data_IF_035921280857
#
_entry.id   IF_035921280857
#
_cell.length_a   1.000
_cell.length_b   1.000
_cell.length_c   1.000
_cell.angle_alpha   90.00
_cell.angle_beta   90.00
_cell.angle_gamma   90.00
#
_symmetry.space_group_name_H-M   'P 1'
#
loop_
_entity.id
_entity.type
_entity.pdbx_description
1 polymer ?
#
# COMPACT_ATOMS: atom_id res chain seq x y z
N UNK A 1 49.88 11.11 27.79
CA UNK A 1 48.46 10.52 28.61
C UNK A 1 47.63 10.21 27.03
N UNK A 2 47.70 9.11 26.63
CA UNK A 2 46.79 8.72 25.42
C UNK A 2 44.96 8.63 25.75
N UNK A 3 44.67 9.15 25.21
CA UNK A 3 42.95 9.21 25.25
C UNK A 3 43.04 7.35 24.39
N UNK A 4 41.74 6.54 25.10
CA UNK A 4 41.37 5.59 24.41
C UNK A 4 40.48 5.71 23.51
N UNK A 5 40.65 5.55 22.24
CA UNK A 5 39.66 5.07 20.98
C UNK A 5 38.58 4.57 21.34
N UNK A 6 36.87 5.06 21.39
CA UNK A 6 35.80 4.83 21.48
C UNK A 6 35.83 3.33 20.35
N UNK A 7 35.64 1.92 21.22
CA UNK A 7 35.49 0.90 20.69
C UNK A 7 33.60 1.16 19.98
N UNK A 8 33.97 1.04 18.85
CA UNK A 8 32.78 1.29 18.21
C UNK A 8 31.71 -0.11 18.25
N UNK A 9 30.49 -0.12 19.25
CA UNK A 9 30.06 -1.36 19.15
C UNK A 9 29.50 -1.42 17.98
N UNK A 10 29.52 -2.69 17.41
CA UNK A 10 28.89 -2.65 16.06
C UNK A 10 27.37 -2.76 16.49
N UNK A 11 27.06 -1.33 15.99
CA UNK A 11 24.92 -1.48 16.33
C UNK A 11 24.65 -2.62 14.66
N UNK A 12 24.21 -3.50 15.95
CA UNK A 12 23.51 -4.87 15.29
C UNK A 12 21.92 -3.92 14.63
N UNK A 13 22.00 -4.31 13.12
CA UNK A 13 21.09 -3.25 12.75
C UNK A 13 19.79 -4.54 12.86
N UNK A 14 18.77 -3.96 13.50
CA UNK A 14 17.79 -4.49 14.05
C UNK A 14 17.20 -6.06 12.90
N UNK A 15 16.72 -7.12 12.87
CA UNK A 15 16.52 -7.67 12.13
C UNK A 15 15.56 -7.64 11.11
N UNK A 16 15.88 -7.16 10.11
CA UNK A 16 14.57 -6.53 8.99
C UNK A 16 13.83 -7.66 8.97
N UNK A 17 12.61 -7.73 9.60
CA UNK A 17 11.86 -8.55 9.82
C UNK A 17 11.43 -8.28 7.72
N UNK A 18 11.68 -9.83 7.41
CA UNK A 18 11.39 -9.57 5.98
C UNK A 18 10.17 -10.33 5.38
N UNK A 19 9.45 -9.03 4.99
CA UNK A 19 7.92 -8.67 4.43
C UNK A 19 8.00 -10.38 3.84
N UNK A 20 7.27 -10.81 3.68
CA UNK A 20 6.73 -11.86 2.33
C UNK A 20 5.16 -11.15 1.76
N UNK A 21 5.01 -11.41 0.63
CA UNK A 21 4.27 -11.01 -0.41
C UNK A 21 3.22 -11.36 0.07
N UNK A 22 2.04 -10.78 -0.10
CA UNK A 22 0.47 -10.89 0.38
C UNK A 22 -0.03 -12.47 -0.78
N UNK A 23 0.87 -12.81 -1.23
CA UNK A 23 0.31 -14.23 -2.25
C UNK A 23 0.76 -14.97 -1.88
N UNK A 24 2.06 -15.03 -0.59
CA UNK A 24 2.27 -16.22 0.19
C UNK A 24 1.54 -16.45 1.11
N UNK A 25 0.54 -15.78 1.78
CA UNK A 25 -0.22 -16.13 2.66
C UNK A 25 -1.49 -17.45 2.24
N UNK A 26 -2.24 -18.47 2.55
CA UNK A 26 -2.54 -19.19 2.32
C UNK A 26 -3.98 -18.59 2.22
N UNK A 27 -4.67 -17.83 3.34
CA UNK A 27 -5.76 -17.35 3.39
C UNK A 27 -6.11 -16.54 2.18
N UNK A 28 -5.27 -15.55 2.05
CA UNK A 28 -5.62 -14.78 0.63
C UNK A 28 -5.10 -15.40 -0.88
N UNK A 29 -4.53 -16.49 -0.86
CA UNK A 29 -4.04 -17.83 -1.87
C UNK A 29 -5.53 -18.62 -2.06
N UNK A 30 -6.27 -19.21 -0.98
CA UNK A 30 -6.93 -20.10 -1.59
C UNK A 30 -8.65 -18.94 -1.59
N UNK A 31 -8.32 -17.96 -1.42
CA UNK A 31 -9.83 -16.94 -2.12
C UNK A 31 -9.30 -16.12 -3.03
N UNK A 32 -8.36 -15.97 -3.65
CA UNK A 32 -7.92 -15.56 -4.72
C UNK A 32 -8.27 -16.78 -5.67
N UNK A 33 -7.86 -18.24 -5.88
CA UNK A 33 -8.47 -19.46 -6.59
C UNK A 33 -9.66 -19.65 -6.76
N UNK A 34 -10.39 -19.45 -5.60
CA UNK A 34 -11.71 -19.41 -5.42
C UNK A 34 -12.73 -18.63 -7.00
N UNK A 35 -12.36 -17.04 -6.48
CA UNK A 35 -12.21 -15.71 -7.67
C UNK A 35 -12.12 -16.16 -8.56
N UNK A 36 -10.47 -16.87 -9.24
CA UNK A 36 -10.55 -17.56 -10.80
C UNK A 36 -11.08 -18.44 -11.12
N UNK A 37 -11.54 -19.56 -10.13
CA UNK A 37 -12.08 -20.58 -10.47
C UNK A 37 -13.55 -20.31 -10.85
N UNK A 38 -14.34 -19.39 -10.10
CA UNK A 38 -16.00 -18.60 -9.91
C UNK A 38 -15.83 -17.78 -11.89
N UNK A 39 -14.67 -16.75 -12.29
CA UNK A 39 -14.52 -16.38 -13.08
C UNK A 39 -14.52 -16.90 -14.75
N UNK A 40 -13.58 -18.42 -14.47
CA UNK A 40 -13.39 -19.14 -15.02
C UNK A 40 -14.90 -20.16 -15.40
N UNK A 41 -15.67 -20.39 -14.23
CA UNK A 41 -17.00 -20.71 -14.65
C UNK A 41 -17.67 -19.73 -15.27
N UNK A 42 -17.91 -18.99 -14.64
CA UNK A 42 -19.10 -18.04 -15.60
C UNK A 42 -18.23 -17.52 -17.36
N UNK A 43 -17.20 -17.68 -17.09
CA UNK A 43 -16.75 -17.53 -18.81
C UNK A 43 -16.98 -18.59 -19.53
N UNK A 44 -17.47 -20.03 -18.80
CA UNK A 44 -17.25 -20.84 -19.42
C UNK A 44 -19.22 -21.05 -20.14
N UNK A 45 -19.87 -20.71 -18.91
CA UNK A 45 -21.07 -20.39 -19.24
C UNK A 45 -21.55 -19.42 -20.08
N UNK A 46 -20.83 -18.38 -20.21
CA UNK A 46 -21.30 -17.09 -21.01
C UNK A 46 -20.86 -17.68 -22.90
N UNK A 47 -19.78 -18.46 -22.64
CA UNK A 47 -19.46 -19.42 -23.99
C UNK A 47 -20.35 -20.44 -24.41
N UNK A 48 -21.10 -20.72 -23.58
CA UNK A 48 -22.65 -22.13 -23.48
C UNK A 48 -23.18 -20.93 -23.95
N UNK A 49 -23.63 -19.88 -23.56
CA UNK A 49 -24.74 -19.22 -24.07
C UNK A 49 -24.95 -18.32 -25.44
N UNK A 50 -23.29 -17.66 -25.52
CA UNK A 50 -23.50 -17.63 -26.83
C UNK A 50 -23.75 -19.05 -28.12
N UNK A 51 -23.14 -19.83 -27.78
CA UNK A 51 -23.11 -20.91 -28.71
C UNK A 51 -24.51 -21.18 -28.65
N UNK A 52 -25.67 -21.24 -27.71
CA UNK A 52 -27.10 -21.46 -27.39
C UNK A 52 -28.11 -20.48 -28.39
N UNK A 53 -27.05 -19.04 -28.42
CA UNK A 53 -27.96 -18.42 -29.00
C UNK A 53 -27.66 -18.55 -30.70
N UNK A 54 -26.57 -18.47 -31.02
CA UNK A 54 -26.12 -18.94 -32.47
C UNK A 54 -26.79 -19.90 -33.09
N UNK A 55 -27.05 -21.03 -31.88
CA UNK A 55 -27.79 -22.29 -32.77
C UNK A 55 -29.20 -21.54 -32.88
N UNK A 56 -29.89 -20.80 -32.08
CA UNK A 56 -31.12 -20.56 -31.90
C UNK A 56 -31.13 -19.90 -33.38
N UNK A 57 -30.35 -18.38 -33.16
CA UNK A 57 -30.02 -18.01 -34.93
C UNK A 57 -30.33 -18.46 -36.41
N UNK A 58 -29.80 -19.59 -36.31
CA UNK A 58 -29.07 -20.45 -37.21
C UNK A 58 -30.27 -21.06 -37.52
N UNK A 59 -31.43 -21.78 -36.70
CA UNK A 59 -32.42 -22.54 -36.53
C UNK A 59 -33.92 -20.98 -36.96
N UNK A 60 -33.04 -19.69 -36.63
CA UNK A 60 -34.40 -18.70 -36.85
C UNK A 60 -34.17 -18.28 -38.41
N UNK A 61 -32.93 -18.67 -39.04
CA UNK A 61 -32.96 -18.39 -41.19
C UNK A 61 -33.43 -19.87 -41.48
N UNK A 62 -34.39 -19.61 -41.59
CA UNK A 62 -35.28 -20.33 -42.88
C UNK A 62 -34.34 -20.01 -44.17
N UNK A 63 -33.06 -20.98 -44.77
CA UNK A 63 -33.19 -20.75 -45.54
C UNK A 63 -34.64 -20.58 -46.65
N UNK A 64 -34.59 -19.49 -47.42
CA UNK A 64 -35.87 -19.01 -48.58
C UNK A 64 -36.15 -20.39 -49.01
N UNK A 65 -34.61 -21.55 -49.56
CA UNK A 65 -34.76 -22.96 -50.20
C UNK A 65 -35.47 -23.66 -49.53
N UNK A 66 -35.44 -23.58 -48.05
CA UNK A 66 -35.96 -25.10 -47.24
C UNK A 66 -37.48 -24.51 -47.42
N UNK A 67 -38.23 -23.64 -47.02
CA UNK A 67 -39.52 -22.91 -47.60
C UNK A 67 -40.08 -23.25 -48.60
N UNK A 68 -39.11 -23.47 -49.62
CA UNK A 68 -39.73 -23.37 -50.88
C UNK A 68 -39.75 -24.89 -51.61
N UNK A 69 -38.64 -25.79 -50.65
CA UNK A 69 -39.06 -27.05 -51.20
C UNK A 69 -40.01 -27.78 -50.43
N UNK A 70 -40.11 -27.21 -48.80
CA UNK A 70 -41.23 -27.74 -48.36
C UNK A 70 -42.89 -27.21 -48.52
N UNK A 71 -42.75 -25.82 -49.17
CA UNK A 71 -44.20 -25.83 -50.29
C UNK A 71 -44.54 -26.78 -51.35
N UNK A 72 -42.94 -27.02 -51.88
CA UNK A 72 -43.84 -27.87 -52.97
C UNK A 72 -43.82 -29.53 -52.74
N UNK A 73 -43.96 -29.87 -51.60
CA UNK A 73 -43.46 -31.59 -51.24
C UNK A 73 -45.02 -31.69 -50.37
N UNK A 74 -45.66 -30.60 -49.49
CA UNK A 74 -47.04 -30.94 -49.54
C UNK A 74 -47.12 -31.59 -48.06
N UNK A 75 -46.02 -30.84 -47.12
CA UNK A 75 -45.88 -31.89 -45.61
C UNK A 75 -45.91 -30.66 -44.82
N UNK A 76 -47.66 -30.57 -44.05
CA UNK A 76 -47.89 -29.92 -43.26
C UNK A 76 -47.45 -30.56 -41.98
N UNK A 77 -46.31 -30.22 -41.65
CA UNK A 77 -45.82 -29.78 -40.24
C UNK A 77 -44.58 -29.07 -40.22
N UNK A 78 -44.61 -27.93 -39.26
CA UNK A 78 -43.26 -27.75 -39.19
C UNK A 78 -43.30 -28.04 -37.68
N UNK A 79 -42.06 -28.65 -37.08
CA UNK A 79 -41.86 -29.33 -36.01
C UNK A 79 -41.73 -28.17 -34.98
N UNK A 80 -42.52 -27.46 -34.41
CA UNK A 80 -42.56 -26.31 -33.17
C UNK A 80 -41.86 -26.83 -31.91
N UNK A 81 -41.70 -28.31 -31.86
CA UNK A 81 -41.64 -28.46 -30.42
C UNK A 81 -40.07 -28.25 -29.59
N UNK A 82 -39.07 -27.75 -30.54
CA UNK A 82 -37.99 -27.73 -30.35
C UNK A 82 -37.47 -26.24 -29.44
N UNK A 83 -38.51 -24.96 -29.94
CA UNK A 83 -38.20 -24.13 -29.86
C UNK A 83 -37.96 -23.67 -27.60
N UNK A 84 -39.76 -24.22 -27.39
CA UNK A 84 -39.74 -23.62 -25.94
C UNK A 84 -38.21 -24.43 -25.19
N UNK A 85 -37.52 -24.87 -25.51
CA UNK A 85 -36.89 -25.66 -24.63
C UNK A 85 -35.13 -24.88 -25.06
N UNK A 86 -35.11 -24.44 -26.05
CA UNK A 86 -33.61 -23.44 -25.95
C UNK A 86 -34.06 -22.29 -25.52
N UNK A 87 -35.19 -21.83 -25.23
CA UNK A 87 -35.94 -20.50 -24.51
C UNK A 87 -34.94 -20.77 -22.95
N UNK A 88 -35.60 -21.65 -22.71
CA UNK A 88 -35.66 -22.12 -21.50
C UNK A 88 -33.98 -22.47 -20.57
N UNK A 89 -33.40 -22.91 -21.82
CA UNK A 89 -31.91 -23.44 -21.38
C UNK A 89 -31.13 -21.89 -21.66
N UNK A 90 -31.40 -20.73 -22.29
CA UNK A 90 -31.27 -19.66 -22.02
C UNK A 90 -31.49 -18.51 -21.15
N UNK A 91 -32.98 -19.05 -20.76
CA UNK A 91 -33.05 -18.11 -19.15
C UNK A 91 -32.33 -19.22 -17.82
N UNK A 92 -32.28 -20.23 -18.25
CA UNK A 92 -31.10 -20.93 -16.84
C UNK A 92 -29.92 -20.71 -16.88
N UNK A 93 -29.09 -20.74 -18.02
CA UNK A 93 -27.31 -20.14 -18.38
C UNK A 93 -27.73 -18.34 -17.41
N UNK A 94 -28.95 -17.79 -17.98
CA UNK A 94 -28.98 -16.14 -17.50
C UNK A 94 -28.62 -16.20 -15.97
N UNK A 95 -30.02 -17.02 -15.53
CA UNK A 95 -29.92 -17.08 -14.12
C UNK A 95 -28.33 -17.97 -13.36
N UNK A 96 -27.48 -18.75 -13.96
CA UNK A 96 -26.56 -19.42 -13.53
C UNK A 96 -25.71 -17.63 -13.81
N UNK A 97 -25.09 -17.40 -15.07
CA UNK A 97 -24.03 -16.39 -14.54
C UNK A 97 -24.32 -15.27 -13.88
N UNK A 98 -26.07 -14.64 -13.70
CA UNK A 98 -26.24 -13.53 -12.27
C UNK A 98 -25.88 -14.43 -11.35
N UNK A 99 -25.71 -15.58 -11.19
CA UNK A 99 -25.60 -16.07 -9.56
C UNK A 99 -24.13 -16.28 -9.13
N UNK A 100 -23.25 -16.17 -10.43
CA UNK A 100 -22.05 -16.89 -10.54
C UNK A 100 -21.27 -15.46 -10.32
N UNK A 101 -22.01 -14.22 -10.58
CA UNK A 101 -21.53 -12.74 -10.87
C UNK A 101 -21.86 -11.93 -9.80
N UNK A 102 -22.90 -12.73 -8.43
CA UNK A 102 -23.03 -12.00 -7.57
C UNK A 102 -21.67 -12.61 -6.80
N UNK A 103 -21.61 -14.23 -6.76
CA UNK A 103 -20.86 -14.91 -6.34
C UNK A 103 -19.42 -14.39 -6.37
N UNK A 104 -19.02 -13.76 -7.48
CA UNK A 104 -17.69 -13.26 -7.92
C UNK A 104 -17.35 -11.86 -6.77
N UNK A 105 -18.37 -11.16 -6.69
CA UNK A 105 -18.26 -9.92 -6.66
C UNK A 105 -18.47 -10.08 -4.79
N UNK A 106 -19.31 -11.18 -4.36
CA UNK A 106 -18.99 -11.04 -2.78
C UNK A 106 -17.33 -11.95 -2.64
N UNK A 107 -17.21 -12.93 -3.39
CA UNK A 107 -15.74 -13.51 -2.87
C UNK A 107 -14.80 -12.56 -3.59
N UNK A 108 -14.64 -11.19 -4.28
CA UNK A 108 -13.53 -10.40 -4.71
C UNK A 108 -13.86 -9.26 -3.23
N UNK A 109 -14.90 -9.41 -2.80
CA UNK A 109 -14.84 -8.12 -1.34
C UNK A 109 -14.24 -9.15 -0.35
N UNK A 110 -14.23 -10.48 0.08
CA UNK A 110 -14.08 -11.01 0.89
C UNK A 110 -12.32 -10.98 0.73
N UNK A 111 -11.90 -11.11 -0.24
CA UNK A 111 -10.12 -11.02 -0.92
C UNK A 111 -9.75 -9.88 -0.17
N UNK A 112 -10.13 -8.83 -0.97
CA UNK A 112 -10.29 -7.33 -0.15
C UNK A 112 -10.28 -7.10 1.09
N UNK A 113 -11.46 -7.75 1.82
CA UNK A 113 -11.24 -7.61 3.40
C UNK A 113 -9.91 -8.43 3.95
N UNK A 114 -9.89 -9.99 3.58
CA UNK A 114 -8.63 -10.42 3.46
C UNK A 114 -6.87 -9.70 3.67
N UNK A 115 -6.53 -8.88 2.51
CA UNK A 115 -5.74 -8.20 2.17
C UNK A 115 -5.54 -6.61 3.09
N UNK A 116 -6.75 -6.09 3.79
CA UNK A 116 -6.54 -5.23 4.70
C UNK A 116 -6.10 -5.82 5.64
N UNK A 117 -6.91 -7.11 6.16
CA UNK A 117 -6.29 -7.06 7.59
C UNK A 117 -4.92 -7.85 7.47
N UNK A 118 -4.49 -8.06 6.38
CA UNK A 118 -2.90 -8.98 6.52
C UNK A 118 -2.04 -7.40 6.50
N UNK A 119 -2.74 -6.35 6.04
CA UNK A 119 -2.03 -5.17 5.55
C UNK A 119 -1.76 -4.22 7.09
N UNK A 120 -3.34 -4.84 8.00
CA UNK A 120 -2.92 -3.86 9.45
C UNK A 120 -1.85 -4.84 10.31
N UNK A 121 -1.97 -6.23 10.06
CA UNK A 121 -1.27 -7.11 11.21
C UNK A 121 0.68 -6.67 10.76
N UNK A 122 0.60 -6.78 9.48
CA UNK A 122 1.93 -6.21 9.24
C UNK A 122 2.40 -4.77 9.64
N UNK A 123 1.26 -3.89 9.54
CA UNK A 123 1.70 -2.78 10.08
C UNK A 123 1.57 -2.30 11.59
N UNK A 124 1.02 -3.37 12.41
CA UNK A 124 1.60 -2.76 13.69
C UNK A 124 2.42 -3.98 14.17
N UNK A 125 2.94 -5.20 13.64
CA UNK A 125 4.38 -6.12 13.34
C UNK A 125 5.04 -4.95 13.54
N UNK A 126 5.37 -4.39 12.08
CA UNK A 126 6.03 -3.29 12.03
C UNK A 126 6.88 -2.17 12.97
N UNK A 127 5.05 -1.48 13.66
CA UNK A 127 5.14 -0.43 14.14
C UNK A 127 6.14 0.03 15.06
N UNK A 128 7.08 -1.14 15.77
CA UNK A 128 8.41 -0.69 16.45
C UNK A 128 9.40 -0.40 16.01
N UNK A 129 9.16 -1.31 14.96
CA UNK A 129 10.83 -1.31 14.15
C UNK A 129 10.99 0.30 13.38
N UNK A 130 9.59 0.70 12.70
CA UNK A 130 9.47 1.84 12.07
C UNK A 130 9.92 2.78 12.96
N UNK A 131 9.28 3.00 14.01
CA UNK A 131 9.69 3.42 15.51
C UNK A 131 10.63 3.61 15.72
N UNK A 132 11.57 2.45 16.08
CA UNK A 132 13.49 2.70 16.08
C UNK A 132 13.88 3.57 15.09
N UNK A 133 13.75 3.35 14.48
CA UNK A 133 14.20 3.84 13.13
C UNK A 133 14.09 5.18 12.71
N UNK A 134 12.72 5.75 13.22
CA UNK A 134 12.58 7.64 13.48
C UNK A 134 13.37 7.96 14.49
N UNK A 135 13.05 7.55 15.75
CA UNK A 135 13.77 7.47 17.03
C UNK A 135 15.02 7.86 16.53
N UNK A 136 15.95 6.88 15.81
CA UNK A 136 17.47 7.00 15.38
C UNK A 136 17.26 8.88 14.70
N UNK A 137 16.87 8.49 13.78
CA UNK A 137 16.72 9.91 12.67
C UNK A 137 16.63 11.33 13.62
N UNK A 138 16.08 10.90 14.67
CA UNK A 138 15.55 12.25 15.83
C UNK A 138 17.13 12.28 16.48
N UNK A 139 17.49 11.45 16.57
CA UNK A 139 18.59 11.14 17.56
C UNK A 139 20.10 12.08 16.38
N UNK A 140 20.00 11.36 15.38
CA UNK A 140 21.21 12.19 14.50
C UNK A 140 20.82 13.73 13.78
N UNK A 141 19.14 13.94 14.27
CA UNK A 141 19.09 15.31 13.74
C UNK A 141 19.18 16.01 14.66
N UNK A 142 19.00 15.59 16.32
CA UNK A 142 19.94 16.21 17.38
C UNK A 142 21.10 16.92 17.53
N UNK A 143 21.88 15.65 17.26
CA UNK A 143 23.45 15.87 17.03
C UNK A 143 23.91 16.81 15.88
N UNK A 144 22.82 16.72 14.99
CA UNK A 144 23.66 17.78 13.80
C UNK A 144 23.08 18.92 13.86
N UNK A 145 22.36 19.38 14.88
CA UNK A 145 21.91 20.51 15.53
C UNK A 145 22.88 20.96 16.08
N UNK A 146 23.40 20.45 17.65
CA UNK A 146 24.27 20.90 18.46
C UNK A 146 24.90 20.84 17.47
N UNK A 147 25.89 20.38 16.94
CA UNK A 147 26.86 20.35 16.26
C UNK A 147 26.98 21.92 15.20
N UNK A 148 26.04 22.23 14.69
CA UNK A 148 25.50 23.74 13.61
C UNK A 148 25.29 24.79 14.86
N UNK A 149 25.29 24.52 16.15
CA UNK A 149 25.21 25.49 17.03
C UNK A 149 26.70 26.04 17.91
N UNK A 150 27.11 24.76 18.07
CA UNK A 150 28.61 25.10 17.96
C UNK A 150 28.88 26.04 17.28
N UNK A 151 28.99 24.98 15.49
CA UNK A 151 29.66 25.90 14.69
C UNK A 151 29.40 27.64 15.02
N UNK A 152 28.09 27.96 14.99
CA UNK A 152 27.42 28.88 14.96
C UNK A 152 28.21 30.43 16.39
N UNK A 153 28.13 29.46 17.31
CA UNK A 153 28.80 30.37 18.60
C UNK A 153 30.41 30.30 18.51
N UNK A 154 31.16 29.27 17.65
CA UNK A 154 32.37 29.54 17.09
C UNK A 154 32.65 30.39 16.36
N UNK A 155 31.66 30.70 15.41
CA UNK A 155 31.49 32.19 14.50
C UNK A 155 30.95 33.55 14.82
N UNK A 156 30.04 33.35 15.32
CA UNK A 156 30.43 34.66 16.35
C UNK A 156 31.30 35.24 17.55
N UNK A 157 31.79 34.65 18.02
CA UNK A 157 33.18 34.68 18.63
C UNK A 157 34.08 35.46 18.10
N UNK A 158 34.82 34.35 17.18
CA UNK A 158 35.86 35.13 16.01
C UNK A 158 35.04 36.49 15.57
N UNK A 159 33.97 36.68 15.37
CA UNK A 159 33.24 38.17 14.90
C UNK A 159 33.57 39.39 15.69
N UNK A 160 33.07 38.61 17.31
CA UNK A 160 33.18 39.61 18.35
C UNK A 160 34.66 39.66 18.48
N UNK A 161 35.55 39.03 18.24
CA UNK A 161 36.80 39.22 18.34
C UNK A 161 37.87 39.83 17.23
N UNK A 162 37.33 40.38 16.10
CA UNK A 162 37.67 40.98 14.97
C UNK A 162 38.30 39.55 13.94
N UNK A 163 38.63 38.55 14.23
CA UNK A 163 39.56 37.91 13.59
C UNK A 163 38.50 37.44 12.04
N UNK A 164 37.44 37.99 11.66
CA UNK A 164 36.94 37.97 10.70
C UNK A 164 36.93 38.76 9.27
N UNK A 165 38.17 39.40 10.10
CA UNK A 165 38.32 40.78 8.47
C UNK A 165 38.60 40.65 7.30
N UNK A 166 39.02 39.52 7.20
CA UNK A 166 39.19 39.25 5.18
C UNK A 166 38.62 38.14 5.11
N UNK A 167 38.83 36.77 5.59
CA UNK A 167 38.07 35.51 5.56
C UNK A 167 37.33 35.07 6.40
N UNK A 168 35.79 34.15 6.47
CA UNK A 168 35.56 33.42 7.44
C UNK A 168 36.50 32.12 7.40
N UNK A 169 36.99 31.23 8.20
CA UNK A 169 37.74 30.35 7.77
C UNK A 169 36.74 29.16 7.92
N UNK A 170 35.69 29.02 9.36
CA UNK A 170 34.63 28.32 9.09
C UNK A 170 33.35 28.16 8.32
N UNK A 171 33.31 29.19 7.87
CA UNK A 171 32.32 29.07 6.54
C UNK A 171 30.88 29.43 7.27
N UNK A 172 29.81 29.27 6.41
CA UNK A 172 28.37 28.91 6.75
C UNK A 172 28.80 27.41 7.18
N UNK A 173 27.72 26.85 8.34
CA UNK A 173 27.15 25.37 8.05
C UNK A 173 26.75 24.50 7.22
N UNK A 174 27.11 24.08 6.61
CA UNK A 174 26.51 23.46 5.02
C UNK A 174 25.26 22.86 5.58
N UNK A 175 24.52 22.27 6.50
CA UNK A 175 23.24 21.77 6.50
C UNK A 175 22.54 22.99 6.94
N UNK A 176 21.11 22.93 6.72
CA UNK A 176 20.18 24.04 6.47
C UNK A 176 19.82 24.43 8.27
N UNK A 177 19.82 25.54 8.77
CA UNK A 177 19.08 25.73 9.90
C UNK A 177 17.86 26.22 10.17
N UNK A 178 17.51 25.12 10.94
CA UNK A 178 16.07 24.83 11.08
C UNK A 178 15.82 25.99 12.09
N UNK A 179 15.90 26.31 12.92
CA UNK A 179 15.61 27.21 14.05
C UNK A 179 15.88 27.21 15.09
N UNK A 180 15.36 27.82 16.37
CA UNK A 180 14.75 27.58 17.60
C UNK A 180 13.89 26.80 17.92
N UNK A 181 14.03 25.46 18.35
CA UNK A 181 13.09 24.83 19.10
C UNK A 181 12.00 25.76 19.95
N UNK A 182 12.65 26.71 20.77
CA UNK A 182 11.37 27.38 21.38
C UNK A 182 10.65 28.62 20.99
N UNK A 183 11.05 28.54 19.39
CA UNK A 183 9.89 29.27 18.42
C UNK A 183 8.94 28.27 17.98
N UNK A 184 7.67 28.51 17.77
CA UNK A 184 6.95 27.59 16.88
C UNK A 184 6.43 27.80 15.97
N UNK A 185 7.34 28.76 15.32
CA UNK A 185 7.15 28.69 13.67
C UNK A 185 8.22 28.48 13.22
N UNK A 186 9.43 27.65 14.20
CA UNK A 186 10.66 27.33 13.42
C UNK A 186 10.35 25.94 12.48
N UNK A 187 11.14 25.69 11.92
CA UNK A 187 11.21 24.41 10.53
C UNK A 187 11.69 23.01 12.18
N UNK A 188 12.35 23.40 13.04
CA UNK A 188 13.12 22.22 14.11
C UNK A 188 11.66 22.00 14.96
N UNK A 189 10.69 23.07 15.14
CA UNK A 189 9.55 22.96 16.36
C UNK A 189 8.36 22.19 15.46
N UNK A 190 8.34 22.35 13.77
CA UNK A 190 7.62 21.38 13.32
C UNK A 190 7.76 19.98 13.04
N UNK A 191 9.36 20.12 13.00
CA UNK A 191 9.89 18.67 13.40
C UNK A 191 9.19 17.84 13.87
N UNK A 192 10.07 18.13 15.30
CA UNK A 192 9.61 18.14 17.05
C UNK A 192 8.14 17.61 16.76
N UNK A 193 6.57 18.49 16.65
CA UNK A 193 5.16 18.36 16.58
C UNK A 193 4.99 17.32 16.04
N UNK A 194 5.87 16.96 14.80
CA UNK A 194 5.58 15.37 14.38
C UNK A 194 5.81 14.08 15.06
N UNK A 195 7.16 14.63 15.34
CA UNK A 195 7.49 12.76 16.13
C UNK A 195 6.61 12.95 17.43
N UNK A 196 5.83 13.99 17.67
CA UNK A 196 4.90 14.28 18.89
C UNK A 196 3.69 12.75 18.43
N UNK A 197 3.24 14.21 17.39
CA UNK A 197 2.08 13.12 17.12
C UNK A 197 1.85 12.24 16.30
N UNK A 198 3.29 11.43 15.78
CA UNK A 198 3.24 10.34 15.60
C UNK A 198 3.24 9.38 16.88
N UNK A 199 3.67 10.01 18.24
CA UNK A 199 3.57 8.60 19.22
C UNK A 199 5.40 8.31 19.61
N UNK A 200 5.89 8.92 18.62
CA UNK A 200 7.59 8.53 18.38
C UNK A 200 8.54 9.16 19.70
N UNK A 201 7.85 10.70 20.41
CA UNK A 201 8.24 10.51 21.31
C UNK A 201 7.30 11.12 22.47
N UNK A 202 7.47 10.96 23.53
CA UNK A 202 6.69 11.44 24.62
C UNK A 202 6.47 13.13 25.03
N UNK A 203 5.32 13.65 25.60
CA UNK A 203 5.11 15.39 26.00
C UNK A 203 6.45 15.69 26.76
N UNK A 204 6.80 14.53 27.57
CA UNK A 204 8.05 15.47 28.41
C UNK A 204 9.65 15.26 27.77
N UNK A 205 9.94 14.34 26.82
CA UNK A 205 10.68 14.08 25.83
C UNK A 205 10.56 15.74 24.67
N UNK A 206 9.49 15.40 24.30
CA UNK A 206 9.50 16.70 23.90
C UNK A 206 9.71 18.05 24.04
N UNK A 207 9.11 18.30 25.44
CA UNK A 207 9.38 19.65 26.23
C UNK A 207 11.05 19.46 26.77
N UNK A 208 12.05 18.59 27.19
CA UNK A 208 12.81 18.61 27.26
C UNK A 208 13.80 18.78 26.28
N UNK A 209 13.82 18.20 25.08
CA UNK A 209 14.12 18.68 23.67
C UNK A 209 14.18 20.32 23.19
N UNK A 210 13.13 20.64 23.65
CA UNK A 210 12.81 22.22 23.17
C UNK A 210 13.58 22.64 24.32
N UNK A 211 14.04 22.84 25.63
CA UNK A 211 14.41 23.51 26.33
C UNK A 211 16.13 22.91 26.48
N UNK A 212 16.71 21.92 25.50
CA UNK A 212 17.95 22.34 25.30
C UNK A 212 18.48 20.68 25.80
N UNK A 213 17.72 19.97 27.10
CA UNK A 213 18.40 18.83 27.90
C UNK A 213 18.28 17.26 26.67
N UNK A 214 19.85 17.48 26.44
CA UNK A 214 20.27 16.17 25.83
C UNK A 214 19.94 14.93 25.69
N UNK A 215 19.37 14.36 26.83
CA UNK A 215 19.25 12.65 26.94
C UNK A 215 18.56 12.58 26.52
N UNK A 216 18.56 12.14 24.89
CA UNK A 216 17.86 10.85 24.09
C UNK A 216 17.99 9.99 23.97
N UNK A 217 18.27 8.85 24.30
CA UNK A 217 18.61 7.14 24.08
C UNK A 217 17.45 6.73 23.16
N UNK A 218 18.12 6.58 21.89
CA UNK A 218 17.41 5.69 20.96
C UNK A 218 16.71 4.42 21.25
N UNK A 219 17.00 3.65 22.55
CA UNK A 219 16.52 2.71 22.57
C UNK A 219 15.62 2.65 23.98
N UNK A 220 15.58 3.45 24.68
CA UNK A 220 14.75 3.57 25.10
C UNK A 220 13.15 3.58 24.84
#
# INVERSE_FOLDING_TARGET
>A
MRVPLFEKKKESVPPQVSLQPISAFPEFRTQEDLVNKLKGERNRLSKEKTDAIDRLNAWRQPRVEVIAEQYMTGVDSVDIAARPHLGKVLDDLNLKINALTLAIQEAEKRLESIRYKLSAVTAEEQRPIVRTARRRVLAAMLQLQGANSDIAAINEERFLLGYNVAFSPAGLSPWPYWGDPKQENSVWRRILNEFLDAGDISPVEHHRIINGVPSFDPED
#
